data_IF_732596150316
#
_entry.id   IF_732596150316
#
_cell.length_a   1.000
_cell.length_b   1.000
_cell.length_c   1.000
_cell.angle_alpha   90.00
_cell.angle_beta   90.00
_cell.angle_gamma   90.00
#
_symmetry.space_group_name_H-M   'P 1'
#
loop_
_entity.id
_entity.type
_entity.pdbx_description
1 polymer ?
#
# COMPACT_ATOMS: atom_id res chain seq x y z
N UNK A 1 -21.13 9.72 -11.76
CA UNK A 1 -20.70 10.16 -12.38
C UNK A 1 -21.56 11.48 -12.85
N UNK A 2 -22.59 11.78 -12.82
CA UNK A 2 -23.32 12.87 -13.14
C UNK A 2 -23.25 13.89 -12.25
N UNK A 3 -22.92 13.55 -10.99
CA UNK A 3 -22.66 14.59 -9.64
C UNK A 3 -21.30 15.46 -9.55
N UNK A 4 -20.58 14.56 -10.10
CA UNK A 4 -18.34 14.74 -10.47
C UNK A 4 -18.37 16.02 -12.29
N UNK A 5 -19.29 15.70 -13.03
CA UNK A 5 -19.46 16.30 -14.30
C UNK A 5 -20.43 17.64 -13.86
N UNK A 6 -21.32 17.83 -13.57
CA UNK A 6 -22.10 19.19 -12.92
C UNK A 6 -21.28 20.11 -12.15
N UNK A 7 -19.74 19.25 -10.87
CA UNK A 7 -19.77 20.34 -9.83
C UNK A 7 -18.11 20.64 -10.71
N UNK A 8 -17.77 20.03 -11.96
CA UNK A 8 -16.69 20.45 -12.09
C UNK A 8 -16.56 20.89 -13.18
N UNK A 9 -17.61 20.71 -14.07
CA UNK A 9 -17.89 21.70 -15.46
C UNK A 9 -18.81 22.67 -16.00
N UNK A 10 -19.80 22.19 -15.24
CA UNK A 10 -20.93 23.51 -15.39
C UNK A 10 -21.53 24.11 -13.38
N UNK A 11 -20.81 23.81 -13.05
CA UNK A 11 -20.72 24.75 -11.65
C UNK A 11 -20.27 25.41 -11.48
N UNK A 12 -20.17 26.79 -10.32
CA UNK A 12 -19.41 28.13 -9.93
C UNK A 12 -18.03 27.33 -10.09
N UNK A 13 -17.77 28.48 -10.69
CA UNK A 13 -15.41 28.49 -10.72
C UNK A 13 -15.19 28.91 -9.67
N UNK A 14 -15.15 27.89 -8.49
CA UNK A 14 -14.16 27.84 -7.45
C UNK A 14 -12.68 28.22 -7.42
N UNK A 15 -12.22 28.72 -8.14
CA UNK A 15 -10.55 28.86 -8.35
C UNK A 15 -9.75 29.81 -8.12
N UNK A 16 -10.55 31.26 -7.48
CA UNK A 16 -10.26 32.38 -7.17
C UNK A 16 -10.61 31.89 -5.63
N UNK A 17 -11.49 31.32 -5.04
CA UNK A 17 -10.99 31.41 -3.43
C UNK A 17 -10.34 30.55 -2.89
N UNK A 18 -9.47 29.69 -3.07
CA UNK A 18 -9.22 28.24 -2.89
C UNK A 18 -7.53 28.83 -3.03
N UNK A 19 -7.18 29.56 -4.19
CA UNK A 19 -5.58 29.90 -4.48
C UNK A 19 -4.51 30.51 -3.88
N UNK A 20 -5.43 31.28 -2.73
CA UNK A 20 -4.66 32.06 -1.48
C UNK A 20 -4.46 30.97 -0.76
N UNK A 21 -5.08 29.86 0.07
CA UNK A 21 -4.98 29.22 0.88
C UNK A 21 -4.05 28.09 1.23
N UNK A 22 -3.26 27.56 -0.34
CA UNK A 22 -2.83 26.12 -0.66
C UNK A 22 -1.45 26.89 -1.43
N UNK A 23 -0.66 27.82 -1.44
CA UNK A 23 0.92 28.31 -1.69
C UNK A 23 0.91 28.27 -2.81
N UNK A 24 -0.12 27.64 -3.66
CA UNK A 24 0.44 27.42 -5.35
C UNK A 24 0.47 28.50 -6.52
N UNK A 25 2.03 28.10 -6.53
CA UNK A 25 2.28 29.71 -7.54
C UNK A 25 2.02 29.79 -8.62
N UNK A 26 1.53 30.42 -9.21
CA UNK A 26 0.62 31.03 -10.84
C UNK A 26 -0.51 31.30 -10.61
N UNK A 27 -0.53 32.19 -11.68
CA UNK A 27 -2.03 32.95 -12.44
C UNK A 27 -2.77 31.73 -13.09
N UNK A 28 -3.65 30.93 -12.26
CA UNK A 28 -4.40 29.74 -12.78
C UNK A 28 -5.58 30.18 -13.15
N UNK A 29 -5.64 30.71 -14.62
CA UNK A 29 -6.77 30.80 -15.55
C UNK A 29 -6.64 29.19 -16.14
N UNK A 30 -7.60 28.07 -16.14
CA UNK A 30 -7.64 27.36 -16.43
C UNK A 30 -7.77 26.80 -18.20
N UNK A 31 -6.60 26.84 -19.10
CA UNK A 31 -6.02 26.53 -20.01
C UNK A 31 -6.27 25.00 -20.56
N UNK A 32 -6.96 25.22 -22.08
CA UNK A 32 -7.13 23.75 -22.47
C UNK A 32 -5.87 22.98 -22.38
N UNK A 33 -5.74 21.47 -22.79
CA UNK A 33 -4.72 20.40 -22.51
C UNK A 33 -3.77 20.38 -24.00
N UNK A 34 -2.89 20.36 -23.58
CA UNK A 34 -1.96 20.63 -24.86
C UNK A 34 -1.69 18.99 -25.51
N UNK A 35 -1.55 19.10 -26.86
CA UNK A 35 -2.01 18.56 -27.67
C UNK A 35 -1.55 16.88 -27.62
N UNK A 36 -0.32 16.61 -26.27
CA UNK A 36 0.35 15.53 -26.39
C UNK A 36 -0.75 15.12 -25.11
N UNK A 37 -1.74 15.35 -24.31
CA UNK A 37 -2.76 14.68 -23.82
C UNK A 37 -3.99 14.54 -24.25
N UNK A 38 -3.93 15.63 -25.39
CA UNK A 38 -5.26 15.46 -26.10
C UNK A 38 -5.54 14.64 -27.35
N UNK A 39 -4.53 14.10 -27.61
CA UNK A 39 -4.36 13.02 -28.79
C UNK A 39 -4.75 11.65 -27.65
N UNK A 40 -4.04 11.12 -27.05
CA UNK A 40 -4.72 9.85 -26.27
C UNK A 40 -5.71 9.72 -26.11
N UNK A 41 -6.32 11.14 -25.51
CA UNK A 41 -7.88 11.45 -24.69
C UNK A 41 -8.98 10.72 -26.00
N UNK A 42 -8.74 11.36 -27.14
CA UNK A 42 -9.29 11.43 -28.40
C UNK A 42 -8.94 9.94 -28.51
N UNK A 43 -8.27 9.56 -29.33
CA UNK A 43 -7.81 7.86 -29.53
C UNK A 43 -8.71 6.70 -28.53
N UNK A 44 -8.68 7.05 -27.18
CA UNK A 44 -9.15 6.44 -25.89
C UNK A 44 -10.78 6.42 -26.17
N UNK A 45 -11.49 7.80 -26.50
CA UNK A 45 -12.78 8.15 -27.29
C UNK A 45 -13.22 7.18 -28.44
N UNK A 46 -12.42 6.79 -29.24
CA UNK A 46 -12.71 6.44 -30.57
C UNK A 46 -12.33 4.96 -29.89
N UNK A 47 -11.80 4.44 -29.62
CA UNK A 47 -11.34 2.77 -29.30
C UNK A 47 -12.25 2.24 -28.33
N UNK A 48 -13.30 3.47 -27.33
CA UNK A 48 -13.94 2.80 -26.76
C UNK A 48 -15.66 3.03 -27.73
N UNK A 49 -15.94 3.81 -28.34
CA UNK A 49 -16.58 4.07 -29.72
C UNK A 49 -16.88 2.80 -30.02
N UNK A 50 -15.73 2.11 -31.13
CA UNK A 50 -15.21 1.16 -31.32
C UNK A 50 -15.72 -0.20 -31.10
N UNK A 51 -15.24 -0.32 -29.18
CA UNK A 51 -15.43 -1.53 -28.67
C UNK A 51 -16.69 -1.75 -28.64
N UNK A 52 -17.59 -0.25 -28.13
CA UNK A 52 -19.19 -0.75 -27.64
C UNK A 52 -19.68 -1.38 -29.05
N UNK A 53 -19.48 -0.61 -30.43
CA UNK A 53 -19.69 -0.95 -31.70
C UNK A 53 -19.68 -2.19 -31.87
N UNK A 54 -18.75 -3.05 -31.69
CA UNK A 54 -17.78 -4.04 -31.69
C UNK A 54 -19.06 -5.19 -31.19
N UNK A 55 -19.63 -4.96 -30.10
CA UNK A 55 -20.64 -5.94 -28.72
C UNK A 55 -22.10 -5.27 -28.95
N UNK A 56 -22.24 -4.92 -30.27
CA UNK A 56 -23.57 -4.77 -30.25
C UNK A 56 -25.02 -6.11 -30.12
N UNK A 57 -25.39 -5.72 -29.34
CA UNK A 57 -26.80 -6.43 -28.87
C UNK A 57 -27.53 -6.82 -29.62
N UNK A 58 -27.80 -6.28 -30.75
CA UNK A 58 -28.98 -6.11 -31.85
C UNK A 58 -29.05 -7.30 -32.43
N UNK A 59 -28.41 -8.70 -32.86
CA UNK A 59 -28.16 -9.60 -33.51
C UNK A 59 -27.28 -10.44 -33.04
N UNK A 60 -27.42 -11.87 -32.85
CA UNK A 60 -26.29 -12.89 -32.95
C UNK A 60 -24.81 -12.86 -33.57
N UNK A 61 -25.48 -12.06 -34.87
CA UNK A 61 -24.44 -11.67 -36.03
C UNK A 61 -23.09 -10.60 -35.20
N UNK A 62 -23.85 -9.37 -34.55
CA UNK A 62 -23.42 -8.56 -34.31
C UNK A 62 -22.62 -8.53 -32.63
N UNK A 63 -22.74 -9.96 -32.28
CA UNK A 63 -22.07 -9.98 -31.03
C UNK A 63 -20.69 -10.66 -31.26
N UNK A 64 -19.74 -10.00 -31.92
CA UNK A 64 -18.09 -10.12 -32.32
C UNK A 64 -17.57 -11.06 -30.70
N UNK A 65 -17.76 -9.92 -30.00
CA UNK A 65 -16.95 -10.24 -28.75
C UNK A 65 -17.00 -11.62 -28.23
N UNK A 66 -18.59 -12.26 -28.37
CA UNK A 66 -18.88 -13.39 -27.35
C UNK A 66 -18.74 -14.55 -28.19
N UNK A 67 -18.63 -14.74 -29.33
CA UNK A 67 -18.46 -15.56 -30.14
C UNK A 67 -17.00 -15.82 -30.15
N UNK A 68 -15.70 -14.96 -30.01
CA UNK A 68 -14.68 -14.76 -30.28
C UNK A 68 -14.23 -15.39 -28.53
N UNK A 69 -14.63 -14.72 -27.57
CA UNK A 69 -14.53 -15.00 -26.12
C UNK A 69 -14.62 -16.60 -25.98
N UNK A 70 -15.83 -17.12 -26.58
CA UNK A 70 -16.63 -18.50 -26.41
C UNK A 70 -15.90 -19.49 -26.22
N UNK A 71 -14.78 -19.53 -26.74
CA UNK A 71 -13.83 -21.22 -26.57
C UNK A 71 -12.81 -21.11 -24.97
N UNK A 72 -12.95 -19.96 -24.81
CA UNK A 72 -12.22 -19.42 -23.28
C UNK A 72 -13.17 -19.57 -21.97
N UNK A 73 -14.77 -19.10 -22.34
CA UNK A 73 -15.31 -19.19 -21.16
C UNK A 73 -16.67 -19.97 -21.60
N UNK A 74 -17.15 -20.75 -22.59
CA UNK A 74 -17.78 -21.96 -22.47
C UNK A 74 -18.18 -22.70 -21.24
N UNK A 75 -16.96 -23.11 -20.89
CA UNK A 75 -17.18 -23.93 -20.08
C UNK A 75 -17.68 -23.67 -18.34
N UNK A 76 -16.82 -21.79 -18.44
CA UNK A 76 -17.40 -21.18 -17.45
C UNK A 76 -18.47 -20.61 -17.51
N UNK A 77 -19.38 -20.62 -18.69
CA UNK A 77 -21.21 -20.24 -18.33
C UNK A 77 -21.99 -20.95 -17.80
N UNK A 78 -23.09 -20.37 -16.89
CA UNK A 78 -24.06 -20.89 -15.90
C UNK A 78 -25.26 -21.10 -17.10
N UNK A 79 -25.67 -21.94 -17.18
CA UNK A 79 -26.79 -21.77 -18.01
C UNK A 79 -27.93 -21.69 -17.90
N UNK A 80 -28.07 -20.31 -17.97
CA UNK A 80 -29.19 -19.30 -17.24
C UNK A 80 -30.20 -19.30 -18.10
N UNK A 81 -30.74 -20.15 -19.31
CA UNK A 81 -31.05 -19.80 -20.43
C UNK A 81 -32.81 -20.48 -20.30
N UNK A 82 -33.05 -20.67 -18.62
CA UNK A 82 -34.33 -21.31 -18.41
C UNK A 82 -34.99 -20.27 -17.44
N UNK A 83 -34.54 -19.31 -17.16
CA UNK A 83 -34.56 -18.53 -16.07
C UNK A 83 -35.58 -17.15 -16.62
N UNK A 84 -36.90 -16.78 -15.73
CA UNK A 84 -37.73 -15.73 -15.84
C UNK A 84 -36.78 -14.65 -16.30
N UNK A 85 -35.57 -14.23 -15.46
CA UNK A 85 -34.79 -12.87 -16.17
C UNK A 85 -34.02 -12.91 -17.48
N UNK A 86 -33.70 -14.62 -18.16
CA UNK A 86 -33.82 -14.21 -19.19
C UNK A 86 -34.80 -14.11 -20.22
N UNK A 87 -35.95 -14.57 -20.08
CA UNK A 87 -37.23 -14.32 -20.51
C UNK A 87 -37.32 -13.06 -20.81
N UNK A 88 -36.95 -11.84 -19.95
CA UNK A 88 -37.73 -10.45 -19.66
C UNK A 88 -36.63 -9.99 -19.92
N UNK A 89 -35.26 -10.19 -20.61
CA UNK A 89 -34.02 -8.86 -20.66
C UNK A 89 -34.34 -7.65 -21.20
N UNK A 90 -35.33 -7.97 -22.02
CA UNK A 90 -35.35 -6.84 -22.23
C UNK A 90 -35.95 -5.69 -21.83
N UNK A 91 -37.18 -5.93 -20.52
CA UNK A 91 -38.11 -5.81 -19.88
C UNK A 91 -36.61 -5.78 -18.43
N UNK A 92 -35.88 -6.18 -18.21
CA UNK A 92 -34.63 -5.79 -17.11
C UNK A 92 -34.22 -4.51 -17.87
N UNK A 93 -33.47 -4.63 -19.01
CA UNK A 93 -32.74 -3.78 -19.78
C UNK A 93 -33.63 -2.18 -19.66
N UNK A 94 -35.02 -1.68 -20.12
CA UNK A 94 -36.12 -1.18 -19.75
C UNK A 94 -35.90 -0.30 -18.71
N UNK A 95 -36.08 -1.03 -17.44
CA UNK A 95 -35.91 -1.15 -15.29
C UNK A 95 -34.65 -0.55 -15.60
N UNK A 96 -33.48 -1.22 -15.65
CA UNK A 96 -32.38 -0.18 -15.83
C UNK A 96 -32.02 0.94 -15.98
N UNK A 97 -32.67 1.16 -17.45
CA UNK A 97 -32.54 2.41 -18.17
C UNK A 97 -32.92 3.64 -17.47
N UNK A 98 -34.46 3.01 -17.16
CA UNK A 98 -35.44 3.98 -16.31
C UNK A 98 -34.61 4.41 -14.94
N UNK A 99 -34.10 3.61 -14.43
CA UNK A 99 -33.04 4.12 -12.97
C UNK A 99 -32.19 4.80 -13.38
N UNK A 100 -31.27 4.37 -14.16
CA UNK A 100 -30.44 5.15 -14.42
C UNK A 100 -30.73 6.96 -15.04
N UNK A 101 -31.64 7.01 -15.95
CA UNK A 101 -31.94 8.48 -16.37
C UNK A 101 -32.72 8.92 -14.91
N UNK A 102 -33.87 8.21 -13.81
CA UNK A 102 -34.03 8.87 -12.37
C UNK A 102 -32.78 9.14 -11.78
N UNK A 103 -31.80 8.69 -11.71
CA UNK A 103 -30.79 9.29 -11.11
C UNK A 103 -29.87 10.32 -11.72
N UNK A 104 -29.72 10.15 -12.49
CA UNK A 104 -29.23 11.22 -13.66
C UNK A 104 -29.91 12.75 -13.37
N UNK A 105 -31.24 12.67 -13.70
CA UNK A 105 -32.37 14.06 -13.26
C UNK A 105 -32.37 14.14 -11.71
N UNK A 106 -32.36 13.20 -10.49
CA UNK A 106 -31.95 13.69 -9.56
C UNK A 106 -30.93 14.33 -9.11
N UNK A 107 -29.19 13.27 -9.34
CA UNK A 107 -28.49 14.22 -9.71
C UNK A 107 -28.39 15.78 -10.17
N UNK A 108 -28.98 16.13 -11.49
CA UNK A 108 -29.16 17.65 -11.97
C UNK A 108 -30.15 18.10 -10.79
N UNK A 109 -31.05 17.74 -10.43
CA UNK A 109 -31.75 18.55 -9.23
C UNK A 109 -31.13 19.13 -8.47
N UNK A 110 -30.42 18.14 -7.91
CA UNK A 110 -29.58 18.51 -6.09
C UNK A 110 -28.36 19.21 -6.74
N UNK A 111 -27.84 18.92 -7.62
CA UNK A 111 -26.33 19.64 -7.61
C UNK A 111 -26.19 20.86 -8.82
N UNK A 112 -27.53 20.78 -10.21
CA UNK A 112 -27.12 22.14 -10.61
C UNK A 112 -28.14 23.28 -10.64
N UNK A 113 -29.34 22.30 -9.65
CA UNK A 113 -30.19 22.97 -9.99
C UNK A 113 -30.73 23.76 -8.12
N UNK A 114 -30.08 23.48 -7.63
CA UNK A 114 -29.94 23.64 -5.83
C UNK A 114 -31.48 23.39 -5.73
N UNK A 115 -31.90 22.48 -5.93
CA UNK A 115 -33.31 22.50 -5.68
C UNK A 115 -33.96 21.62 -4.04
N UNK A 116 -32.67 20.25 -3.91
CA UNK A 116 -32.37 19.80 -2.62
C UNK A 116 -31.23 19.56 -1.97
N UNK A 117 -31.37 19.90 -0.75
CA UNK A 117 -30.26 19.48 -0.38
C UNK A 117 -28.92 17.93 -0.66
N UNK A 118 -27.81 17.95 -0.66
CA UNK A 118 -27.15 17.13 -1.33
C UNK A 118 -27.08 16.38 0.91
N UNK A 119 -27.30 14.93 0.42
CA UNK A 119 -27.04 14.31 1.55
C UNK A 119 -25.89 13.73 1.52
N UNK A 120 -24.54 13.79 2.08
CA UNK A 120 -23.74 13.50 2.55
C UNK A 120 -23.41 12.69 3.79
N UNK A 121 -23.75 11.70 3.72
CA UNK A 121 -23.48 10.95 5.20
C UNK A 121 -21.52 11.07 5.67
N UNK A 122 -21.62 11.39 6.73
CA UNK A 122 -20.06 11.18 7.27
C UNK A 122 -19.54 9.76 6.92
N UNK A 123 -20.34 8.74 6.94
CA UNK A 123 -19.38 7.14 6.66
C UNK A 123 -19.39 7.03 5.48
N UNK A 124 -19.77 7.97 4.48
CA UNK A 124 -19.77 7.36 3.05
C UNK A 124 -18.53 8.48 2.56
N UNK A 125 -18.00 9.60 3.32
CA UNK A 125 -17.10 10.73 2.82
C UNK A 125 -15.91 10.10 3.46
N UNK A 126 -15.79 9.14 4.96
CA UNK A 126 -14.66 8.27 5.02
C UNK A 126 -14.60 7.49 4.79
N UNK A 127 -15.12 6.97 3.67
CA UNK A 127 -14.72 5.70 3.03
C UNK A 127 -14.91 4.13 3.89
N UNK A 128 -15.91 4.42 4.43
CA UNK A 128 -16.41 3.59 5.41
C UNK A 128 -15.44 3.15 6.85
N UNK A 129 -14.70 3.99 6.87
CA UNK A 129 -13.86 4.28 7.96
C UNK A 129 -12.74 3.01 7.41
N UNK A 130 -12.51 2.66 6.66
CA UNK A 130 -11.83 1.45 6.38
C UNK A 130 -10.09 1.98 6.28
N UNK A 131 -9.81 3.45 5.86
CA UNK A 131 -8.73 3.98 5.64
C UNK A 131 -8.39 4.23 7.09
N UNK A 132 -8.95 4.70 7.71
CA UNK A 132 -9.40 5.22 9.18
C UNK A 132 -8.87 4.17 9.94
N UNK A 133 -9.29 3.14 9.78
CA UNK A 133 -9.42 2.00 10.49
C UNK A 133 -7.74 0.90 10.23
N UNK A 134 -7.59 0.65 8.82
CA UNK A 134 -6.19 0.11 8.77
C UNK A 134 -5.42 1.38 8.69
N UNK A 135 -4.95 2.68 8.79
CA UNK A 135 -4.48 3.68 9.62
C UNK A 135 -4.04 3.48 10.98
N UNK A 136 -5.39 3.32 11.58
CA UNK A 136 -5.09 2.81 13.43
C UNK A 136 -4.38 1.55 13.42
N UNK A 137 -4.55 0.87 12.55
CA UNK A 137 -3.98 -1.06 12.98
C UNK A 137 -2.32 -0.87 12.80
N UNK A 138 -2.40 0.11 12.10
CA UNK A 138 -0.97 0.03 11.65
C UNK A 138 -0.17 0.72 12.69
N UNK A 139 -0.83 2.18 12.53
CA UNK A 139 0.15 3.40 13.37
C UNK A 139 0.05 2.80 15.06
N UNK A 140 -1.13 2.54 15.74
CA UNK A 140 -0.97 1.75 16.89
C UNK A 140 0.29 0.80 16.97
N UNK A 141 -1.12 -0.40 17.08
CA UNK A 141 -0.65 -1.69 17.51
C UNK A 141 1.01 -2.11 16.41
N UNK A 142 0.78 -1.81 15.35
CA UNK A 142 2.28 -2.23 14.48
C UNK A 142 3.54 -1.23 14.42
N UNK A 143 3.03 0.01 15.44
CA UNK A 143 4.44 0.84 15.55
C UNK A 143 4.92 0.68 16.99
N UNK A 144 3.60 -0.13 17.84
CA UNK A 144 4.38 -0.45 19.07
C UNK A 144 5.21 -1.47 18.84
N UNK A 145 4.47 -2.62 18.33
CA UNK A 145 5.33 -4.14 17.88
C UNK A 145 6.71 -3.77 17.40
N UNK A 146 7.09 -2.64 16.25
CA UNK A 146 8.34 -2.29 15.85
C UNK A 146 9.08 -1.39 16.46
N UNK A 147 8.55 -0.46 17.61
CA UNK A 147 9.38 0.08 18.47
C UNK A 147 9.94 -1.01 20.09
N UNK A 148 8.76 -1.75 19.71
CA UNK A 148 9.55 -3.30 21.20
C UNK A 148 10.43 -3.54 20.43
N UNK A 149 10.58 -4.55 19.80
CA UNK A 149 11.58 -5.00 18.29
C UNK A 149 12.69 -4.05 18.81
N UNK A 150 12.77 -2.79 18.19
CA UNK A 150 14.20 -1.78 18.09
C UNK A 150 14.50 -1.82 19.55
N UNK A 151 13.77 -1.52 20.39
CA UNK A 151 14.02 -1.67 22.30
C UNK A 151 14.86 -3.08 22.60
N UNK A 152 14.17 -3.83 22.26
CA UNK A 152 15.48 -5.19 22.56
C UNK A 152 16.57 -5.27 21.81
N UNK A 153 16.56 -4.77 20.38
CA UNK A 153 18.12 -4.52 20.15
C UNK A 153 18.85 -3.78 20.71
N UNK A 154 18.30 -2.80 20.99
CA UNK A 154 19.39 -1.72 21.36
C UNK A 154 19.59 -1.52 23.11
N UNK A 155 18.57 -2.43 23.49
CA UNK A 155 18.96 -2.56 25.50
C UNK A 155 19.49 -4.28 25.54
N UNK A 156 19.01 -5.15 24.64
CA UNK A 156 19.54 -6.74 25.04
C UNK A 156 20.72 -7.00 24.36
N UNK A 157 20.38 -7.20 22.85
CA UNK A 157 21.53 -7.22 21.64
C UNK A 157 22.88 -6.43 22.10
N UNK A 158 22.72 -4.81 22.50
CA UNK A 158 23.51 -3.75 22.17
C UNK A 158 24.32 -4.42 23.91
N UNK A 159 23.22 -4.82 24.73
CA UNK A 159 23.97 -4.75 26.33
C UNK A 159 24.82 -6.26 26.47
N UNK A 160 24.25 -7.67 25.53
CA UNK A 160 25.18 -7.86 25.75
C UNK A 160 26.21 -7.91 24.92
N UNK A 161 26.65 -7.28 23.68
CA UNK A 161 27.68 -7.55 23.43
C UNK A 161 28.44 -6.28 24.03
N UNK A 162 27.97 -4.94 24.30
CA UNK A 162 28.93 -4.11 25.66
C UNK A 162 29.53 -4.69 26.63
N UNK A 163 28.34 -5.77 27.32
CA UNK A 163 28.98 -6.40 28.31
C UNK A 163 30.04 -7.00 27.90
N UNK A 164 29.90 -8.09 27.03
CA UNK A 164 31.13 -8.98 27.03
C UNK A 164 32.55 -8.84 26.35
N UNK A 165 32.64 -6.58 26.15
CA UNK A 165 33.46 -6.29 25.89
C UNK A 165 34.28 -5.37 27.14
N UNK A 166 33.08 -5.51 27.78
CA UNK A 166 33.48 -4.93 29.27
C UNK A 166 33.91 -5.85 30.45
N UNK A 167 33.62 -7.16 30.07
CA UNK A 167 33.91 -8.33 30.94
C UNK A 167 35.50 -8.61 30.14
N UNK A 168 36.11 -8.47 29.16
CA UNK A 168 37.02 -8.88 28.50
C UNK A 168 38.16 -7.71 28.64
N UNK A 169 37.61 -6.41 28.98
CA UNK A 169 38.51 -5.14 28.83
C UNK A 169 38.53 -5.55 30.94
N UNK A 170 37.70 -5.92 31.53
CA UNK A 170 38.60 -6.11 32.83
C UNK A 170 39.61 -7.30 32.84
N UNK A 171 38.87 -8.64 32.51
CA UNK A 171 39.96 -9.38 32.60
C UNK A 171 41.70 -8.95 31.66
N UNK A 172 41.38 -8.07 31.22
CA UNK A 172 42.79 -7.55 30.50
C UNK A 172 43.12 -6.99 31.54
N UNK A 173 42.65 -5.76 31.93
CA UNK A 173 43.31 -5.08 32.75
C UNK A 173 44.11 -5.78 34.40
N UNK A 174 42.64 -6.58 34.70
CA UNK A 174 43.69 -7.37 35.61
C UNK A 174 45.33 -8.07 35.56
N UNK A 175 44.63 -8.67 34.23
CA UNK A 175 46.34 -9.33 33.67
C UNK A 175 47.32 -8.48 33.53
N UNK A 176 46.65 -7.63 33.05
CA UNK A 176 47.82 -6.08 32.78
C UNK A 176 48.96 -5.83 34.32
N UNK A 177 48.02 -6.01 35.28
CA UNK A 177 48.29 -5.87 36.83
C UNK A 177 49.85 -6.62 37.06
N UNK A 178 49.54 -7.86 36.91
CA UNK A 178 50.43 -9.05 36.84
C UNK A 178 51.84 -8.84 35.78
N UNK A 179 51.74 -7.66 35.28
CA UNK A 179 52.87 -7.32 34.09
C UNK A 179 53.52 -6.30 35.04
N UNK A 180 54.69 -6.32 36.14
CA UNK A 180 54.47 -5.51 37.19
C UNK A 180 56.25 -4.72 36.90
N UNK A 181 56.93 -5.95 36.15
CA UNK A 181 58.40 -5.22 35.24
C UNK A 181 59.66 -5.66 36.44
N UNK A 182 59.22 -6.32 37.58
CA UNK A 182 59.96 -7.34 38.61
C UNK A 182 60.03 -8.18 37.92
N UNK A 183 61.67 -8.15 37.43
CA UNK A 183 62.71 -9.25 37.05
C UNK A 183 62.36 -10.70 38.15
N UNK A 184 62.76 -10.28 39.25
CA UNK A 184 62.55 -11.57 40.07
C UNK A 184 61.01 -12.39 40.05
N UNK A 185 60.03 -11.78 39.81
CA UNK A 185 58.55 -12.11 39.40
C UNK A 185 58.40 -13.11 38.58
N UNK A 186 59.40 -13.08 37.05
CA UNK A 186 59.14 -13.20 36.28
C UNK A 186 60.09 -14.68 36.00
N UNK A 187 60.97 -14.25 36.39
CA UNK A 187 62.30 -15.89 37.14
C UNK A 187 61.55 -16.75 37.78
N UNK A 188 60.62 -16.63 38.51
CA UNK A 188 60.00 -17.56 39.35
C UNK A 188 58.97 -17.68 38.54
N UNK A 189 58.33 -16.97 37.63
CA UNK A 189 57.11 -17.85 36.94
C UNK A 189 57.97 -18.96 36.03
N UNK A 190 58.79 -18.23 35.14
CA UNK A 190 59.41 -19.34 34.00
C UNK A 190 60.08 -20.68 34.92
N UNK A 191 60.55 -20.60 36.20
CA UNK A 191 61.09 -21.74 36.81
C UNK A 191 59.99 -22.67 37.12
N UNK A 192 58.81 -22.40 37.75
CA UNK A 192 57.66 -22.85 37.66
C UNK A 192 56.84 -23.61 36.51
N UNK A 193 56.88 -22.56 35.42
CA UNK A 193 56.42 -23.17 33.76
C UNK A 193 57.24 -24.60 33.62
N UNK A 194 58.62 -24.48 33.93
CA UNK A 194 59.37 -25.24 33.39
C UNK A 194 59.00 -26.52 34.31
N UNK A 195 59.32 -26.75 35.90
CA UNK A 195 58.45 -28.18 36.40
C UNK A 195 57.69 -28.21 36.26
N UNK A 196 56.35 -27.31 35.85
CA UNK A 196 55.37 -28.42 35.50
C UNK A 196 55.07 -28.53 33.80
N UNK A 197 56.10 -27.81 32.93
CA UNK A 197 56.12 -29.02 31.77
C UNK A 197 56.85 -30.03 31.94
N UNK A 198 57.83 -30.37 32.43
CA UNK A 198 58.65 -31.69 32.53
C UNK A 198 58.19 -32.66 33.47
N UNK A 199 57.17 -32.72 34.57
CA UNK A 199 56.12 -33.01 34.99
C UNK A 199 55.55 -34.01 33.69
N UNK A 200 54.33 -32.54 33.49
CA UNK A 200 53.62 -32.86 32.28
C UNK A 200 54.20 -33.86 31.17
N UNK A 201 55.05 -33.78 30.83
CA UNK A 201 55.87 -34.54 29.77
C UNK A 201 56.47 -36.24 29.99
N UNK A 202 56.81 -36.31 31.87
CA UNK A 202 56.97 -37.31 32.40
C UNK A 202 56.00 -38.20 32.48
N UNK A 203 54.75 -37.40 32.63
CA UNK A 203 53.46 -37.96 33.01
C UNK A 203 52.76 -38.60 31.81
N UNK A 204 53.13 -37.99 30.64
CA UNK A 204 52.28 -38.00 29.44
C UNK A 204 53.32 -39.34 28.82
N UNK A 205 54.68 -39.31 28.89
CA UNK A 205 55.67 -40.42 28.42
C UNK A 205 55.55 -41.71 29.24
N UNK A 206 54.71 -41.57 30.25
CA UNK A 206 54.52 -43.18 31.48
C UNK A 206 52.96 -43.54 31.08
N UNK A 207 52.22 -42.60 30.25
CA UNK A 207 51.21 -43.24 30.01
C UNK A 207 51.20 -43.43 28.35
#
# INVERSE_FOLDING_TARGET
MTRQVIMVFYGEAKWNDHAAENGAHGDFIPHESPRIMLMPLVVLAGLAMVGGALQLPFSKKTAFLEHWLAPVVEESEAHIKETWAYQNKYLLLGVAVVVAMLGIVAAIAVYAKHKMKAIEPKILEQAWNYDATAARLVSGPGNALFNGVAWIDAHVVDGAVNGTATIVRAVAGQVRKSQNGFVRAYAAIIAVGVVVLLAWFVLRGLI
#
